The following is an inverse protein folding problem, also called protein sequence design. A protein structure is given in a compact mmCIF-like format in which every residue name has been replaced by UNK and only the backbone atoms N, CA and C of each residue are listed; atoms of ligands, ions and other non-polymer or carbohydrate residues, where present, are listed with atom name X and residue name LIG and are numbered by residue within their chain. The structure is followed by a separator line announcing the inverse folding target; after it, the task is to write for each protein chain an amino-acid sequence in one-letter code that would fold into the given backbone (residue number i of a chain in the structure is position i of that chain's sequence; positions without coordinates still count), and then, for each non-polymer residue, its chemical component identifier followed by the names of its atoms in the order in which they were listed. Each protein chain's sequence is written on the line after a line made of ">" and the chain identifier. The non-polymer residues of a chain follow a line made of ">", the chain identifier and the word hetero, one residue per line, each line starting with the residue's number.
data_IF_996142873316
#
_entry.id   IF_996142873316
#
_cell.length_a   1.000
_cell.length_b   1.000
_cell.length_c   1.000
_cell.angle_alpha   90.00
_cell.angle_beta   90.00
_cell.angle_gamma   90.00
#
_symmetry.space_group_name_H-M   'P 1'
#
loop_
_entity.id
_entity.type
_entity.pdbx_description
1 polymer ?
#
# COMPACT_ATOMS: atom_id res chain seq x y z
N UNK A 1 -32.03 12.07 5.37
CA UNK A 1 -30.68 12.03 7.21
C UNK A 1 -29.73 11.54 6.77
N UNK A 2 -30.17 10.04 5.91
CA UNK A 2 -28.80 9.22 5.98
C UNK A 2 -27.10 10.00 5.53
N UNK A 3 -27.51 10.49 4.72
CA UNK A 3 -26.28 11.44 4.20
C UNK A 3 -25.28 12.46 5.15
N UNK A 4 -26.33 12.97 6.46
CA UNK A 4 -25.64 13.52 7.43
C UNK A 4 -24.86 12.69 8.72
N UNK A 5 -25.20 11.42 8.98
CA UNK A 5 -24.99 10.23 9.54
C UNK A 5 -23.79 9.73 8.93
N UNK A 6 -23.50 9.79 7.96
CA UNK A 6 -22.47 8.75 6.87
C UNK A 6 -21.52 10.18 6.52
N UNK A 7 -21.93 11.38 6.67
CA UNK A 7 -20.87 12.51 6.96
C UNK A 7 -20.40 12.14 8.39
N UNK A 8 -20.95 12.84 9.30
CA UNK A 8 -20.00 12.38 10.26
C UNK A 8 -19.00 11.19 10.72
N UNK A 9 -19.57 9.73 10.43
CA UNK A 9 -18.71 8.70 10.48
C UNK A 9 -17.19 9.14 9.27
N UNK A 10 -17.20 9.72 7.86
CA UNK A 10 -16.74 9.75 7.05
C UNK A 10 -15.52 10.95 7.74
N UNK A 11 -16.23 12.09 8.17
CA UNK A 11 -15.59 13.41 9.02
C UNK A 11 -14.48 12.56 9.96
N UNK A 12 -15.32 12.09 10.92
CA UNK A 12 -14.31 11.52 12.26
C UNK A 12 -13.22 10.46 11.59
N UNK A 13 -13.52 9.70 10.57
CA UNK A 13 -12.24 9.10 10.15
C UNK A 13 -11.47 9.22 9.52
N UNK A 14 -11.75 10.44 8.86
CA UNK A 14 -10.67 11.58 8.26
C UNK A 14 -9.81 12.35 8.99
N UNK A 15 -10.19 12.86 10.14
CA UNK A 15 -9.73 13.30 11.61
C UNK A 15 -8.98 12.72 12.08
N UNK A 16 -8.93 11.42 12.00
CA UNK A 16 -8.29 10.04 13.10
C UNK A 16 -7.06 10.07 11.91
N UNK A 17 -7.09 10.01 10.93
CA UNK A 17 -6.25 9.68 9.97
C UNK A 17 -5.36 10.97 9.60
N UNK A 18 -5.54 11.85 9.33
CA UNK A 18 -4.98 13.32 9.88
C UNK A 18 -4.38 13.44 10.95
N UNK A 19 -4.69 13.18 12.22
CA UNK A 19 -4.16 12.67 13.14
C UNK A 19 -2.72 12.19 13.61
N UNK A 20 -2.91 11.03 13.07
CA UNK A 20 -1.91 9.95 13.07
C UNK A 20 -0.96 10.53 12.52
N UNK A 21 -1.20 10.98 11.03
CA UNK A 21 0.37 11.89 9.84
C UNK A 21 0.51 12.89 11.34
N UNK A 22 0.16 13.69 11.48
CA UNK A 22 0.37 14.92 12.38
C UNK A 22 1.33 14.26 13.75
N UNK A 23 0.74 13.48 14.40
CA UNK A 23 1.41 12.52 15.52
C UNK A 23 2.73 12.27 15.32
N UNK A 24 3.01 11.19 13.63
CA UNK A 24 4.14 10.48 13.50
C UNK A 24 5.13 11.32 12.51
N UNK A 25 4.35 12.70 12.11
CA UNK A 25 5.44 13.27 11.23
C UNK A 25 5.08 15.22 11.96
N UNK A 26 6.22 15.20 13.42
CA UNK A 26 5.95 16.76 13.67
C UNK A 26 6.65 17.60 12.88
N UNK A 27 7.26 17.19 11.91
CA UNK A 27 7.69 18.58 10.76
C UNK A 27 6.94 18.96 10.13
N UNK A 28 5.52 18.14 9.84
CA UNK A 28 4.70 18.59 8.80
C UNK A 28 3.54 19.26 10.08
N UNK A 29 3.02 20.19 9.60
CA UNK A 29 1.93 21.40 10.68
C UNK A 29 0.56 20.63 9.78
N UNK A 30 -0.46 20.36 10.81
CA UNK A 30 -1.72 19.87 10.83
C UNK A 30 -2.50 20.34 9.02
N UNK A 31 -2.64 22.07 8.79
CA UNK A 31 -2.77 22.42 8.16
C UNK A 31 -2.37 21.75 6.90
N UNK A 32 -1.16 22.06 7.00
CA UNK A 32 -0.25 21.50 5.28
C UNK A 32 -0.85 19.80 4.96
N UNK A 33 -0.65 19.05 6.64
CA UNK A 33 -1.41 17.77 6.46
C UNK A 33 -2.68 17.54 5.20
N UNK A 34 -3.69 18.65 6.13
CA UNK A 34 -5.04 18.63 5.52
C UNK A 34 -4.81 18.92 4.13
N UNK A 35 -4.45 19.94 3.35
CA UNK A 35 -3.87 20.37 1.64
C UNK A 35 -3.03 19.39 1.02
N UNK A 36 -2.90 18.03 1.87
CA UNK A 36 -1.91 17.30 1.06
C UNK A 36 -3.11 16.35 0.93
N UNK A 37 -4.04 15.95 2.42
CA UNK A 37 -4.91 14.63 2.32
C UNK A 37 -6.25 15.20 1.25
N UNK A 38 -5.95 14.99 0.11
CA UNK A 38 -6.84 15.42 -1.06
C UNK A 38 -7.58 13.84 -1.54
N UNK A 39 -6.87 12.82 -1.37
CA UNK A 39 -7.13 11.65 -1.38
C UNK A 39 -6.71 11.32 -2.84
N UNK A 40 -5.53 12.31 -3.28
CA UNK A 40 -4.19 11.73 -4.46
C UNK A 40 -3.46 10.85 -4.41
N UNK A 41 -3.14 10.24 -5.11
CA UNK A 41 -1.98 9.20 -5.12
C UNK A 41 -0.76 9.91 -5.59
N UNK A 42 0.43 9.79 -4.41
CA UNK A 42 1.56 10.88 -4.99
C UNK A 42 2.37 9.57 -5.35
N UNK A 43 3.37 10.31 -6.57
CA UNK A 43 4.72 9.43 -6.80
C UNK A 43 5.73 9.52 -5.44
N UNK A 44 6.78 8.42 -5.67
CA UNK A 44 7.90 8.16 -4.73
C UNK A 44 8.89 9.97 -4.33
N UNK A 45 8.83 10.28 -5.45
CA UNK A 45 9.74 12.17 -5.36
C UNK A 45 8.30 12.49 -4.91
N UNK A 46 7.11 12.99 -5.34
CA UNK A 46 6.22 14.27 -4.35
C UNK A 46 6.16 13.45 -2.92
N UNK A 47 5.93 12.70 -2.55
CA UNK A 47 6.01 11.93 -1.17
C UNK A 47 7.03 12.44 -0.23
N UNK A 48 8.30 12.66 -0.89
CA UNK A 48 9.54 13.00 -0.44
C UNK A 48 9.44 14.39 -0.31
N UNK A 49 9.40 15.00 -1.33
CA UNK A 49 9.18 16.67 -1.55
C UNK A 49 8.01 17.32 -0.59
N UNK A 50 7.26 16.13 -0.11
CA UNK A 50 6.08 16.51 0.63
C UNK A 50 6.34 16.35 2.35
N UNK A 51 7.41 15.39 2.66
CA UNK A 51 7.31 14.83 4.13
C UNK A 51 6.94 13.89 4.42
N UNK A 52 6.07 12.91 3.48
CA UNK A 52 5.17 12.16 3.48
C UNK A 52 6.21 10.62 3.77
N UNK A 53 7.52 10.95 3.30
CA UNK A 53 8.50 9.99 3.32
C UNK A 53 9.64 10.70 3.87
N UNK A 54 10.59 9.73 4.34
CA UNK A 54 11.97 9.91 4.46
C UNK A 54 13.42 9.85 3.53
N UNK A 55 12.75 8.88 3.08
CA UNK A 55 13.92 8.28 1.96
C UNK A 55 13.12 7.83 0.79
N UNK A 56 13.84 8.00 -0.42
CA UNK A 56 13.09 6.89 -1.57
C UNK A 56 14.20 5.56 -2.02
N UNK A 57 14.26 4.74 -1.66
CA UNK A 57 15.03 3.58 -1.30
C UNK A 57 14.53 1.77 -1.80
N UNK A 58 15.16 1.17 -1.93
CA UNK A 58 14.36 -0.47 -1.66
C UNK A 58 14.35 -1.12 -0.49
N UNK A 59 14.07 -2.43 -0.11
CA UNK A 59 13.76 -3.01 1.21
C UNK A 59 15.38 -3.44 1.55
N UNK A 60 16.27 -3.58 0.21
CA UNK A 60 17.59 -3.80 1.17
C UNK A 60 18.19 -2.45 1.82
N UNK A 61 17.80 -1.25 1.28
CA UNK A 61 18.24 0.38 2.12
C UNK A 61 17.86 0.11 3.51
N UNK A 62 17.02 0.03 3.28
CA UNK A 62 15.69 -0.24 4.58
C UNK A 62 16.42 -1.13 5.43
N UNK A 63 16.79 -2.12 5.19
CA UNK A 63 17.70 -3.16 6.30
C UNK A 63 18.85 -2.69 6.68
N UNK A 64 19.60 -2.35 5.53
CA UNK A 64 20.99 -1.96 5.90
C UNK A 64 21.17 0.03 7.20
N UNK A 65 20.25 0.59 6.77
CA UNK A 65 19.70 1.51 7.41
C UNK A 65 18.80 1.35 9.06
N UNK A 66 18.57 0.34 9.31
CA UNK A 66 18.46 -0.37 10.23
C UNK A 66 19.22 -0.98 11.25
N UNK A 67 19.70 -1.50 10.66
CA UNK A 67 21.09 -2.59 11.10
C UNK A 67 22.27 -1.43 11.62
N UNK A 68 22.26 0.08 10.47
CA UNK A 68 22.68 1.22 11.19
C UNK A 68 22.76 1.57 12.08
N UNK A 69 21.46 2.22 12.72
CA UNK A 69 20.72 2.63 13.29
C UNK A 69 20.78 2.09 15.07
N UNK A 70 20.95 0.26 14.75
CA UNK A 70 20.77 -0.31 15.99
C UNK A 70 22.12 -1.18 15.68
N UNK A 71 22.79 -0.15 15.61
CA UNK A 71 24.88 -0.99 15.37
C UNK A 71 24.35 -2.44 15.90
N UNK A 72 23.78 -3.11 15.02
CA UNK A 72 23.79 -4.93 14.56
C UNK A 72 25.15 -5.23 13.93
N UNK A 73 25.56 -6.31 14.20
CA UNK A 73 27.06 -6.68 13.44
C UNK A 73 26.41 -7.93 12.18
N UNK A 74 25.04 -8.33 12.65
CA UNK A 74 24.73 -9.43 11.82
C UNK A 74 22.94 -9.27 12.03
N UNK A 75 21.94 -9.66 10.92
CA UNK A 75 21.10 -9.34 10.72
C UNK A 75 20.40 -10.34 9.99
N UNK A 76 19.31 -11.00 10.67
CA UNK A 76 18.37 -12.20 10.13
C UNK A 76 16.98 -11.56 9.59
N UNK A 77 16.60 -11.16 8.55
CA UNK A 77 15.46 -10.74 7.94
C UNK A 77 14.40 -12.39 8.00
N UNK A 78 13.41 -12.82 8.79
CA UNK A 78 12.53 -14.09 8.91
C UNK A 78 11.26 -13.52 8.41
N UNK A 79 10.88 -13.95 7.18
CA UNK A 79 9.47 -13.59 6.26
C UNK A 79 8.18 -15.15 7.45
N UNK A 80 7.40 -15.27 7.47
CA UNK A 80 6.73 -16.11 8.32
C UNK A 80 5.59 -16.21 7.67
N UNK A 81 5.58 -17.20 6.58
CA UNK A 81 4.55 -18.02 5.96
C UNK A 81 3.95 -18.88 6.22
N UNK A 82 2.64 -19.22 6.65
CA UNK A 82 2.20 -20.62 6.92
C UNK A 82 1.85 -21.50 5.49
N UNK A 83 2.60 -22.44 6.11
CA UNK A 83 3.20 -23.56 5.15
C UNK A 83 1.56 -24.65 5.35
N UNK A 84 0.83 -24.65 3.83
CA UNK A 84 -0.21 -25.76 4.39
C UNK A 84 0.42 -27.19 4.69
N UNK A 85 -0.41 -27.36 5.49
CA UNK A 85 -0.23 -29.10 6.09
C UNK A 85 -0.66 -30.04 4.89
N UNK A 86 -0.09 -31.28 4.84
CA UNK A 86 -0.58 -32.33 4.18
C UNK A 86 -1.88 -32.78 4.14
N UNK A 87 -2.64 -32.53 5.31
CA UNK A 87 -3.91 -32.59 5.53
C UNK A 87 -5.04 -31.63 4.74
N UNK A 88 -4.16 -30.31 4.94
CA UNK A 88 -5.17 -29.01 3.66
C UNK A 88 -4.18 -29.28 2.10
N UNK A 89 -3.66 -29.91 2.11
CA UNK A 89 -3.49 -30.67 0.61
C UNK A 89 -4.53 -32.10 0.46
N UNK A 90 -4.29 -32.85 1.39
CA UNK A 90 -5.31 -34.16 1.11
C UNK A 90 -6.94 -33.43 1.05
N UNK A 91 -6.99 -32.48 1.83
CA UNK A 91 -8.79 -32.01 1.97
C UNK A 91 -9.17 -31.14 1.13
N UNK A 92 -8.23 -30.58 -0.47
CA UNK A 92 -8.36 -29.89 -1.27
C UNK A 92 -9.02 -28.49 -0.50
N UNK A 93 -8.11 -27.81 0.83
CA UNK A 93 -8.61 -27.27 1.75
C UNK A 93 -7.88 -25.86 1.72
N UNK A 94 -6.80 -26.11 0.99
CA UNK A 94 -5.83 -24.99 0.20
C UNK A 94 -6.20 -23.91 -0.21
N UNK A 95 -7.30 -24.56 -0.98
CA UNK A 95 -8.08 -23.24 -1.68
C UNK A 95 -9.22 -22.82 -1.73
N UNK A 96 -9.93 -23.06 -1.09
CA UNK A 96 -11.07 -23.16 0.14
C UNK A 96 -10.94 -22.38 1.16
N UNK A 97 -9.81 -22.12 2.27
CA UNK A 97 -9.73 -21.10 3.24
C UNK A 97 -9.63 -19.51 3.07
N UNK A 98 -9.85 -19.13 1.95
CA UNK A 98 -9.88 -17.48 1.68
C UNK A 98 -10.54 -17.03 0.57
N UNK A 99 -11.25 -17.48 -0.48
CA UNK A 99 -12.17 -16.93 -1.06
C UNK A 99 -12.14 -15.42 -1.17
N UNK A 100 -11.90 -14.40 -0.12
CA UNK A 100 -11.73 -13.27 -0.05
C UNK A 100 -10.10 -12.84 -0.69
N UNK A 101 -9.46 -13.68 -0.57
CA UNK A 101 -7.65 -13.63 -1.29
C UNK A 101 -7.97 -13.76 -2.54
N UNK A 102 -8.76 -15.02 -3.31
CA UNK A 102 -8.61 -15.11 -4.96
C UNK A 102 -9.89 -14.01 -5.28
N UNK A 103 -10.92 -13.59 -4.77
CA UNK A 103 -11.60 -11.99 -5.58
C UNK A 103 -10.64 -10.71 -4.98
N UNK A 104 -9.87 -10.86 -4.24
CA UNK A 104 -8.86 -9.33 -4.53
C UNK A 104 -8.24 -9.56 -5.30
N UNK A 105 -7.32 -11.12 -5.13
CA UNK A 105 -6.51 -10.86 -6.37
C UNK A 105 -7.31 -10.65 -7.73
N UNK A 106 -8.07 -11.14 -8.08
CA UNK A 106 -9.12 -10.61 -9.14
C UNK A 106 -9.65 -9.35 -9.00
N UNK A 107 -10.20 -8.58 -8.47
CA UNK A 107 -10.42 -7.30 -7.79
C UNK A 107 -9.15 -6.43 -8.39
N UNK A 108 -8.23 -6.54 -7.98
CA UNK A 108 -6.61 -6.12 -7.66
C UNK A 108 -6.14 -6.07 -9.35
N UNK A 109 -6.63 -7.24 -10.04
CA UNK A 109 -5.94 -6.82 -11.61
C UNK A 109 -6.72 -6.01 -12.37
N UNK A 110 -8.12 -5.41 -11.80
CA UNK A 110 -9.12 -4.53 -12.55
C UNK A 110 -8.32 -2.97 -12.14
N UNK A 111 -7.41 -2.83 -10.76
CA UNK A 111 -6.90 -1.29 -10.22
C UNK A 111 -5.77 -0.91 -11.36
N UNK A 112 -5.73 0.11 -12.00
CA UNK A 112 -4.55 0.72 -12.40
C UNK A 112 -3.39 0.56 -11.88
N UNK A 113 -2.79 0.63 -12.45
CA UNK A 113 -1.20 1.06 -12.22
C UNK A 113 -0.11 1.02 -13.15
N UNK A 114 0.72 1.63 -12.58
CA UNK A 114 1.42 2.24 -13.32
C UNK A 114 2.89 0.94 -14.58
N UNK A 115 2.54 0.35 -15.09
CA UNK A 115 3.42 -0.58 -16.18
C UNK A 115 3.98 -0.07 -17.02
N UNK A 116 5.18 -0.92 -17.27
CA UNK A 116 6.16 -0.68 -18.25
C UNK A 116 5.72 -1.45 -19.28
N UNK A 117 4.67 -1.00 -20.25
CA UNK A 117 4.75 -1.80 -21.39
C UNK A 117 5.49 -1.46 -22.72
N UNK A 118 6.21 -2.36 -23.01
CA UNK A 118 6.32 -2.55 -24.57
C UNK A 118 5.48 -2.64 -25.56
N UNK A 119 5.78 -1.55 -26.94
CA UNK A 119 4.69 -1.83 -27.87
C UNK A 119 5.44 -2.90 -28.81
N UNK A 120 6.31 -3.90 -28.48
CA UNK A 120 6.71 -4.99 -29.46
C UNK A 120 6.15 -5.90 -29.60
N UNK A 121 4.75 -5.95 -29.92
CA UNK A 121 3.62 -7.26 -29.87
C UNK A 121 2.47 -6.90 -30.13
N UNK A 122 1.81 -6.36 -31.04
CA UNK A 122 0.67 -5.47 -31.69
C UNK A 122 -0.25 -5.61 -30.53
N UNK A 123 -1.09 -4.42 -30.27
CA UNK A 123 -2.49 -4.11 -30.30
C UNK A 123 -3.17 -4.42 -31.14
N UNK A 124 -4.18 -5.33 -31.16
CA UNK A 124 -5.12 -5.22 -32.36
C UNK A 124 -5.97 -4.08 -32.30
N UNK A 125 -5.77 -3.40 -33.48
CA UNK A 125 -6.39 -2.44 -33.64
C UNK A 125 -7.86 -2.35 -33.15
N UNK A 126 -7.75 -1.15 -32.53
CA UNK A 126 -9.78 -0.75 -32.25
C UNK A 126 -10.53 -0.63 -33.25
N UNK A 127 -11.59 -1.19 -32.78
CA UNK A 127 -13.19 -1.62 -33.64
C UNK A 127 -14.23 -0.39 -34.10
N UNK A 128 -13.06 0.60 -33.54
CA UNK A 128 -14.19 1.92 -33.35
C UNK A 128 -13.72 3.47 -34.04
N UNK A 129 -13.58 3.01 -35.83
CA UNK A 129 -13.89 3.98 -36.35
C UNK A 129 -14.96 3.78 -37.55
#
# INVERSE_FOLDING_TARGET
>A
QDRVVWKGILDDAFDRFVGVIVDNRPSLDEALVRQLATGQIYTAGQALDHGLVDEIGYEEDAIEFLKEQLNLESVQVVTYRVRPGWIDLLLDQVESRDPERQLSKWLEAGVPRGMYLSSWGALPPSPLE
#
